data_IF_261893949501
#
_entry.id   IF_261893949501
#
_cell.length_a   1.000
_cell.length_b   1.000
_cell.length_c   1.000
_cell.angle_alpha   90.00
_cell.angle_beta   90.00
_cell.angle_gamma   90.00
#
_symmetry.space_group_name_H-M   'P 1'
#
loop_
_entity.id
_entity.type
_entity.pdbx_description
1 polymer ?
#
# COMPACT_ATOMS: atom_id res chain seq x y z
N UNK A 1 -23.45 -7.66 -3.64
CA UNK A 1 -22.59 -8.31 -5.14
C UNK A 1 -22.07 -9.67 -4.93
N UNK A 2 -22.46 -10.71 -5.14
CA UNK A 2 -22.11 -11.95 -4.90
C UNK A 2 -20.78 -12.32 -5.21
N UNK A 3 -19.70 -12.50 -4.49
CA UNK A 3 -18.49 -12.81 -4.88
C UNK A 3 -18.51 -14.33 -5.62
N UNK A 4 -18.02 -14.21 -6.98
CA UNK A 4 -18.31 -15.62 -7.77
C UNK A 4 -17.14 -16.37 -6.81
N UNK A 5 -17.16 -17.61 -6.39
CA UNK A 5 -16.09 -18.89 -5.80
C UNK A 5 -15.80 -20.09 -7.39
N UNK A 6 -14.75 -19.89 -6.70
CA UNK A 6 -14.27 -20.89 -7.92
C UNK A 6 -14.32 -21.94 -8.69
N UNK A 7 -15.07 -22.38 -7.69
CA UNK A 7 -15.85 -24.19 -8.70
C UNK A 7 -17.14 -23.56 -8.96
N UNK A 8 -17.79 -22.10 -9.02
CA UNK A 8 -18.77 -21.90 -9.65
C UNK A 8 -18.50 -21.17 -11.11
N UNK A 9 -17.46 -20.85 -11.07
CA UNK A 9 -16.76 -20.47 -12.33
C UNK A 9 -16.54 -21.43 -13.57
N UNK A 10 -15.77 -22.52 -12.93
CA UNK A 10 -15.72 -23.58 -13.07
C UNK A 10 -16.76 -24.60 -13.88
N UNK A 11 -17.81 -24.38 -13.18
CA UNK A 11 -18.91 -25.25 -13.44
C UNK A 11 -19.84 -23.88 -14.54
N UNK A 12 -19.89 -22.69 -14.60
CA UNK A 12 -19.95 -22.10 -15.69
C UNK A 12 -19.25 -22.19 -17.34
N UNK A 13 -17.55 -22.85 -16.58
CA UNK A 13 -16.86 -22.82 -18.14
C UNK A 13 -17.32 -24.17 -18.78
N UNK A 14 -17.63 -25.38 -17.94
CA UNK A 14 -17.67 -26.61 -18.22
C UNK A 14 -18.96 -26.38 -19.26
N UNK A 15 -20.26 -25.61 -19.12
CA UNK A 15 -21.14 -25.41 -20.01
C UNK A 15 -20.76 -24.92 -21.13
N UNK A 16 -19.71 -24.28 -21.74
CA UNK A 16 -19.17 -23.85 -23.15
C UNK A 16 -18.92 -25.11 -23.96
N UNK A 17 -18.70 -24.65 -25.49
CA UNK A 17 -18.09 -25.99 -26.13
C UNK A 17 -16.49 -26.05 -25.29
N UNK A 18 -15.87 -26.76 -25.97
CA UNK A 18 -14.58 -26.77 -25.95
C UNK A 18 -13.75 -25.88 -26.46
N UNK A 19 -14.29 -25.45 -27.70
CA UNK A 19 -13.57 -24.47 -27.96
C UNK A 19 -13.65 -22.88 -27.64
N UNK A 20 -14.90 -23.09 -27.08
CA UNK A 20 -15.23 -21.47 -26.45
C UNK A 20 -14.09 -21.40 -25.07
N UNK A 21 -14.01 -22.96 -24.50
CA UNK A 21 -13.68 -22.54 -23.39
C UNK A 21 -11.67 -22.41 -23.47
N UNK A 22 -11.39 -22.68 -24.42
CA UNK A 22 -10.28 -22.57 -24.99
C UNK A 22 -10.24 -20.95 -25.12
N UNK A 23 -11.36 -20.27 -25.44
CA UNK A 23 -10.88 -18.97 -25.81
C UNK A 23 -10.82 -17.48 -24.35
N UNK A 24 -12.18 -18.12 -23.55
CA UNK A 24 -11.48 -17.68 -22.28
C UNK A 24 -10.16 -17.71 -21.70
N UNK A 25 -9.92 -19.08 -21.75
CA UNK A 25 -8.99 -19.05 -20.49
C UNK A 25 -7.47 -18.27 -21.47
N UNK A 26 -7.42 -18.23 -23.04
CA UNK A 26 -6.52 -18.07 -23.64
C UNK A 26 -7.07 -16.19 -23.76
N UNK A 27 -7.94 -15.80 -23.60
CA UNK A 27 -8.34 -13.97 -23.08
C UNK A 27 -7.96 -13.63 -21.44
N UNK A 28 -8.32 -14.89 -20.53
CA UNK A 28 -7.71 -13.86 -19.15
C UNK A 28 -6.65 -14.59 -18.82
N UNK A 29 -5.50 -15.53 -19.20
CA UNK A 29 -4.40 -15.72 -18.60
C UNK A 29 -3.58 -14.37 -18.35
N UNK A 30 -3.51 -14.04 -20.18
CA UNK A 30 -2.36 -13.19 -20.12
C UNK A 30 -2.82 -11.39 -18.84
N UNK A 31 -3.94 -11.19 -18.21
CA UNK A 31 -4.43 -10.36 -17.45
C UNK A 31 -4.20 -10.54 -16.39
N UNK A 32 -4.26 -11.83 -16.08
CA UNK A 32 -3.97 -12.40 -14.35
C UNK A 32 -2.25 -12.74 -14.43
N UNK A 33 -1.45 -13.25 -15.73
CA UNK A 33 -0.20 -12.82 -15.51
C UNK A 33 0.52 -11.71 -15.38
N UNK A 34 0.06 -10.41 -16.16
CA UNK A 34 0.03 -9.11 -15.92
C UNK A 34 -0.09 -9.00 -14.49
N UNK A 35 -0.91 -8.85 -13.53
CA UNK A 35 -1.83 -8.69 -12.30
C UNK A 35 -0.81 -9.57 -11.29
N UNK A 36 -0.31 -10.93 -11.87
CA UNK A 36 1.07 -11.69 -10.96
C UNK A 36 2.29 -11.12 -11.06
N UNK A 37 2.30 -10.24 -12.32
CA UNK A 37 4.16 -9.78 -12.39
C UNK A 37 3.87 -8.62 -11.99
N UNK A 38 3.11 -8.23 -11.57
CA UNK A 38 2.87 -6.38 -11.30
C UNK A 38 3.73 -6.51 -9.83
N UNK A 39 5.06 -6.70 -9.57
CA UNK A 39 6.26 -6.32 -8.94
C UNK A 39 5.83 -4.93 -8.41
N UNK A 40 5.29 -5.07 -6.70
CA UNK A 40 5.19 -3.45 -5.92
C UNK A 40 6.62 -3.19 -6.42
N UNK A 41 5.91 -1.88 -6.88
CA UNK A 41 7.24 -0.68 -7.50
C UNK A 41 8.52 -0.61 -6.57
N UNK A 42 9.61 -0.54 -6.58
CA UNK A 42 10.51 -0.38 -5.68
C UNK A 42 10.02 1.05 -5.08
N UNK A 43 9.60 1.11 -3.99
CA UNK A 43 9.55 2.40 -3.17
C UNK A 43 10.75 3.62 -3.53
N UNK A 44 10.03 4.67 -3.94
CA UNK A 44 11.39 5.74 -3.63
C UNK A 44 12.03 6.08 -2.29
N UNK A 45 13.03 5.94 -2.04
CA UNK A 45 13.80 6.37 -1.23
C UNK A 45 13.25 7.84 -0.62
N UNK A 46 12.84 7.83 0.82
CA UNK A 46 12.19 9.31 1.26
C UNK A 46 13.68 10.61 1.89
N UNK A 47 15.17 9.92 1.21
CA UNK A 47 16.03 10.91 1.45
C UNK A 47 16.11 12.19 0.56
N UNK A 48 15.83 13.10 1.10
CA UNK A 48 16.17 13.91 0.27
C UNK A 48 14.77 14.84 0.48
N UNK A 49 13.72 14.55 0.91
CA UNK A 49 12.25 14.72 0.56
C UNK A 49 11.93 16.37 1.11
N UNK A 50 12.90 17.03 2.39
CA UNK A 50 13.35 18.09 2.84
C UNK A 50 14.14 18.71 2.57
N UNK A 51 15.09 18.48 1.67
CA UNK A 51 15.95 19.02 1.11
C UNK A 51 15.45 20.54 0.34
N UNK A 52 14.60 20.61 0.58
CA UNK A 52 14.14 22.02 -0.39
C UNK A 52 12.92 22.66 0.61
N UNK A 53 12.99 22.56 1.45
CA UNK A 53 12.01 22.89 2.29
C UNK A 53 13.08 24.35 3.20
N UNK A 54 14.12 24.14 3.22
CA UNK A 54 15.48 24.81 3.96
C UNK A 54 14.08 25.52 5.21
N UNK A 55 14.16 24.03 6.10
CA UNK A 55 13.86 24.54 7.52
C UNK A 55 14.70 25.80 8.50
N UNK A 56 14.72 26.78 8.52
CA UNK A 56 15.19 27.68 9.57
C UNK A 56 14.92 27.14 11.15
N UNK A 57 14.88 25.65 11.29
CA UNK A 57 14.35 25.80 13.09
C UNK A 57 15.63 25.92 13.98
N UNK A 58 15.91 26.63 14.69
CA UNK A 58 16.36 26.94 15.66
C UNK A 58 16.77 25.94 17.08
N UNK A 59 17.92 25.53 17.16
CA UNK A 59 17.20 24.78 18.22
C UNK A 59 16.49 25.41 19.55
N UNK A 60 16.51 26.64 20.01
CA UNK A 60 16.11 27.42 20.58
C UNK A 60 14.37 27.21 20.24
N UNK A 61 14.23 28.00 19.49
CA UNK A 61 12.40 27.22 18.97
C UNK A 61 12.03 25.84 19.18
N UNK A 62 12.84 24.84 18.99
CA UNK A 62 12.86 23.34 19.49
C UNK A 62 12.51 23.10 20.72
N UNK A 63 13.53 23.48 21.42
CA UNK A 63 13.37 23.56 23.04
C UNK A 63 12.00 24.02 23.39
N UNK A 64 12.12 25.51 22.84
CA UNK A 64 10.81 25.77 23.71
C UNK A 64 9.54 25.56 23.07
N UNK A 65 9.08 25.28 22.26
CA UNK A 65 8.19 23.92 21.94
C UNK A 65 8.27 22.59 22.35
N UNK A 66 9.05 22.06 22.99
CA UNK A 66 9.41 20.85 23.59
C UNK A 66 8.84 21.03 25.25
N UNK A 67 9.63 22.26 25.74
CA UNK A 67 8.95 22.62 27.07
C UNK A 67 7.57 23.16 27.10
N UNK A 68 7.10 23.26 26.02
CA UNK A 68 5.24 23.75 26.05
C UNK A 68 4.82 22.92 25.91
N UNK A 69 4.47 21.87 24.90
CA UNK A 69 4.67 20.46 24.85
C UNK A 69 4.46 19.66 25.79
N UNK A 70 5.30 19.68 26.80
CA UNK A 70 5.72 18.55 27.26
C UNK A 70 5.94 19.70 28.81
N UNK A 71 4.69 20.25 29.29
CA UNK A 71 4.41 21.34 30.59
C UNK A 71 3.79 20.37 31.28
N UNK A 72 2.44 19.45 30.75
CA UNK A 72 1.50 18.69 31.52
C UNK A 72 2.09 17.39 31.40
N UNK A 73 3.38 16.81 30.97
CA UNK A 73 3.89 15.54 31.21
C UNK A 73 3.94 14.94 32.59
N UNK A 74 3.65 14.43 32.85
CA UNK A 74 3.89 13.40 34.42
C UNK A 74 5.37 13.14 34.29
N UNK A 75 6.23 14.05 35.29
CA UNK A 75 7.46 13.86 35.60
C UNK A 75 7.37 12.96 36.91
N UNK A 76 7.38 12.00 37.27
CA UNK A 76 8.14 11.62 38.32
C UNK A 76 9.20 12.46 39.47
N UNK A 77 8.85 13.11 39.89
CA UNK A 77 9.89 13.63 40.91
C UNK A 77 10.38 12.38 41.85
N UNK A 78 11.75 12.18 41.19
CA UNK A 78 12.36 11.37 41.94
C UNK A 78 13.16 11.80 42.72
N UNK A 79 12.55 11.75 44.14
CA UNK A 79 12.79 12.18 45.08
C UNK A 79 14.26 10.92 45.52
#
# INVERSE_FOLDING_TARGET
>A
MVTPTPNYVLDMLRQLPPRERLKVISTALPEIEKTLSAKPKPYKSLRGLWKDLRPSISADEIDAVRKEMWKDFPREEIA
#
